data_IF_856568218643
#
_entry.id   IF_856568218643
#
_cell.length_a   1.000
_cell.length_b   1.000
_cell.length_c   1.000
_cell.angle_alpha   90.00
_cell.angle_beta   90.00
_cell.angle_gamma   90.00
#
_symmetry.space_group_name_H-M   'P 1'
#
loop_
_entity.id
_entity.type
_entity.pdbx_description
1 polymer ?
#
# COMPACT_ATOMS: atom_id res chain seq x y z
N UNK A 1 1.41 -19.43 -4.57
CA UNK A 1 1.42 -18.25 -4.31
C UNK A 1 2.99 -18.06 -3.98
N UNK A 2 3.61 -17.06 -4.79
CA UNK A 2 5.30 -17.18 -5.18
C UNK A 2 5.18 -15.61 -4.15
N UNK A 3 6.33 -15.27 -3.36
CA UNK A 3 6.64 -13.74 -3.35
C UNK A 3 7.40 -13.09 -3.37
N UNK A 4 7.91 -11.84 -3.50
CA UNK A 4 8.80 -10.70 -4.77
C UNK A 4 10.27 -11.69 -3.85
N UNK A 5 10.26 -12.49 -2.74
CA UNK A 5 11.56 -12.88 -2.48
C UNK A 5 12.33 -14.09 -3.60
N UNK A 6 11.33 -14.72 -3.73
CA UNK A 6 11.57 -15.90 -4.94
C UNK A 6 11.63 -15.79 -6.31
N UNK A 7 11.41 -14.57 -6.76
CA UNK A 7 11.82 -14.30 -8.06
C UNK A 7 13.05 -13.66 -8.28
N UNK A 8 14.00 -13.09 -7.05
CA UNK A 8 15.12 -12.52 -7.36
C UNK A 8 16.00 -14.01 -7.01
N UNK A 9 15.56 -15.22 -6.81
CA UNK A 9 16.30 -16.51 -6.57
C UNK A 9 16.82 -16.23 -5.19
N UNK A 10 16.87 -15.74 -4.44
CA UNK A 10 17.06 -15.88 -3.00
C UNK A 10 16.60 -16.64 -2.42
N UNK A 11 17.30 -17.32 -1.43
CA UNK A 11 17.06 -18.57 -0.60
C UNK A 11 15.97 -17.99 0.32
N UNK A 12 14.61 -19.06 1.07
CA UNK A 12 14.09 -19.00 1.65
C UNK A 12 14.42 -18.45 3.13
N UNK A 13 15.45 -19.08 3.29
CA UNK A 13 16.15 -18.88 4.62
C UNK A 13 16.68 -17.48 5.11
N UNK A 14 16.97 -16.97 3.71
CA UNK A 14 17.64 -15.54 4.35
C UNK A 14 16.40 -14.47 3.88
N UNK A 15 15.37 -14.61 3.72
CA UNK A 15 14.15 -13.92 3.45
C UNK A 15 13.62 -13.19 5.26
N UNK A 16 14.07 -14.20 5.66
CA UNK A 16 13.94 -13.31 7.27
C UNK A 16 14.93 -13.21 8.03
N UNK A 17 16.35 -13.11 8.02
CA UNK A 17 17.36 -12.83 8.60
C UNK A 17 18.10 -11.04 7.31
N UNK A 18 17.79 -11.18 6.72
CA UNK A 18 18.30 -9.48 6.36
C UNK A 18 16.57 -8.97 5.38
N UNK A 19 17.14 -7.59 6.09
CA UNK A 19 15.60 -6.73 4.81
C UNK A 19 16.03 -6.63 3.67
N UNK A 20 14.00 -6.21 3.10
CA UNK A 20 14.36 -6.49 1.60
C UNK A 20 14.38 -4.78 1.23
N UNK A 21 15.35 -4.89 0.36
CA UNK A 21 15.59 -3.23 -0.12
C UNK A 21 15.07 -3.10 -1.28
N UNK A 22 13.87 -2.11 -1.25
CA UNK A 22 13.02 -1.85 -2.45
C UNK A 22 13.41 -0.39 -2.88
N UNK A 23 14.18 -1.17 -4.33
CA UNK A 23 14.41 0.72 -4.89
C UNK A 23 13.86 1.16 -5.86
N UNK A 24 13.32 2.31 -6.06
CA UNK A 24 12.38 2.47 -7.12
C UNK A 24 12.74 4.25 -7.69
N UNK A 25 12.94 4.23 -9.00
CA UNK A 25 12.88 5.32 -9.63
C UNK A 25 11.56 6.46 -9.71
N UNK A 26 11.78 7.83 -8.96
CA UNK A 26 10.56 8.18 -9.08
C UNK A 26 11.17 9.51 -10.19
N UNK A 27 9.85 9.82 -11.18
CA UNK A 27 10.29 10.67 -12.19
C UNK A 27 9.45 12.44 -11.99
N UNK A 28 9.53 12.99 -11.08
CA UNK A 28 8.82 14.24 -10.55
C UNK A 28 9.56 15.35 -10.86
N UNK A 29 10.86 15.59 -12.00
CA UNK A 29 11.32 16.56 -12.03
C UNK A 29 11.44 16.64 -13.36
N UNK A 30 12.91 17.28 -13.51
CA UNK A 30 13.60 17.19 -14.69
C UNK A 30 14.64 15.98 -14.66
N UNK A 31 15.18 15.81 -13.93
CA UNK A 31 16.00 14.73 -13.16
C UNK A 31 15.46 13.17 -12.30
N UNK A 32 15.42 12.26 -12.68
CA UNK A 32 15.02 11.36 -12.36
C UNK A 32 15.27 11.03 -10.61
N UNK A 33 14.81 10.34 -9.34
CA UNK A 33 15.16 10.40 -8.29
C UNK A 33 15.07 9.11 -8.02
N UNK A 34 16.49 8.40 -7.22
CA UNK A 34 15.90 6.87 -6.83
C UNK A 34 15.81 7.25 -5.12
N UNK A 35 14.43 6.43 -4.67
CA UNK A 35 13.93 6.55 -3.42
C UNK A 35 14.32 4.72 -3.03
N UNK A 36 14.86 4.74 -1.93
CA UNK A 36 15.15 3.24 -1.57
C UNK A 36 14.50 3.23 0.31
N UNK A 37 14.18 1.68 0.51
CA UNK A 37 13.24 1.55 1.29
C UNK A 37 13.73 -0.04 2.18
N UNK A 38 14.39 0.05 3.01
CA UNK A 38 15.09 -1.23 2.94
C UNK A 38 13.37 -2.32 4.54
N UNK A 39 12.65 -3.38 4.31
CA UNK A 39 11.82 -4.07 4.50
C UNK A 39 12.35 -5.25 5.44
N UNK A 40 12.17 -4.94 7.02
CA UNK A 40 12.05 -6.07 7.71
C UNK A 40 10.88 -7.00 7.31
N UNK A 41 10.84 -8.39 7.73
CA UNK A 41 10.17 -9.34 7.25
C UNK A 41 10.67 -10.28 8.23
N UNK A 42 9.29 -11.41 9.01
CA UNK A 42 8.99 -11.90 9.72
C UNK A 42 8.34 -12.93 9.33
N UNK A 43 8.81 -14.15 9.84
CA UNK A 43 7.33 -15.15 9.86
C UNK A 43 6.27 -15.42 10.42
N UNK A 44 5.69 -14.17 11.28
CA UNK A 44 4.70 -14.18 12.30
C UNK A 44 3.45 -14.32 11.71
N UNK A 45 3.11 -13.93 10.36
CA UNK A 45 1.72 -14.07 8.95
C UNK A 45 1.98 -13.86 7.66
N UNK A 46 1.43 -14.20 7.15
CA UNK A 46 1.20 -13.96 5.58
C UNK A 46 1.52 -12.70 5.50
N UNK A 47 1.01 -11.63 6.37
CA UNK A 47 0.87 -9.98 5.80
C UNK A 47 2.70 -9.52 6.46
N UNK A 48 3.32 -10.50 6.93
CA UNK A 48 4.09 -10.10 7.63
C UNK A 48 5.56 -10.04 6.63
N UNK A 49 5.29 -10.11 5.05
CA UNK A 49 6.13 -10.38 3.94
C UNK A 49 6.33 -9.27 2.88
N UNK A 50 7.13 -9.39 2.17
CA UNK A 50 6.74 -8.22 0.74
C UNK A 50 6.12 -9.35 -0.70
N UNK A 51 5.24 -8.79 -0.71
CA UNK A 51 4.45 -9.29 -2.28
C UNK A 51 4.76 -8.61 -3.23
N UNK A 52 4.50 -9.55 -4.43
CA UNK A 52 4.53 -8.66 -5.98
C UNK A 52 3.99 -7.92 -6.16
N UNK A 53 2.72 -7.76 -6.11
CA UNK A 53 1.93 -6.48 -6.48
C UNK A 53 2.36 -5.36 -5.61
N UNK A 54 2.70 -5.73 -4.42
CA UNK A 54 3.38 -4.63 -3.69
C UNK A 54 4.48 -3.65 -4.52
N UNK A 55 5.25 -4.09 -5.23
CA UNK A 55 6.06 -3.72 -5.76
C UNK A 55 5.88 -3.16 -7.21
N UNK A 56 4.94 -3.93 -7.98
CA UNK A 56 4.27 -3.10 -9.30
C UNK A 56 3.60 -2.13 -8.40
N UNK A 57 2.83 -1.90 -7.73
CA UNK A 57 2.32 -0.39 -7.05
C UNK A 57 3.54 0.07 -7.05
N UNK A 58 4.54 -0.28 -6.16
CA UNK A 58 5.68 0.75 -5.84
C UNK A 58 6.29 1.61 -6.82
N UNK A 59 6.87 0.66 -8.15
CA UNK A 59 7.37 1.24 -9.30
C UNK A 59 6.72 1.95 -10.23
N UNK A 60 5.20 1.67 -10.39
CA UNK A 60 4.07 2.36 -10.79
C UNK A 60 3.99 3.76 -10.37
N UNK A 61 3.83 3.85 -9.30
CA UNK A 61 3.92 5.20 -8.28
C UNK A 61 4.98 6.11 -8.62
N UNK A 62 6.31 5.56 -8.59
CA UNK A 62 7.74 5.82 -8.81
C UNK A 62 7.55 6.94 -10.53
N UNK A 63 7.06 5.77 -11.65
CA UNK A 63 7.16 6.12 -12.61
C UNK A 63 6.25 7.09 -13.81
N UNK A 64 5.05 6.89 -12.65
CA UNK A 64 4.10 7.70 -13.90
C UNK A 64 4.41 9.28 -13.43
N UNK A 65 4.76 10.20 -14.07
CA UNK A 65 5.42 11.70 -14.10
C UNK A 65 4.60 12.27 -13.72
N UNK A 66 2.98 12.20 -14.20
CA UNK A 66 1.83 13.22 -13.51
C UNK A 66 1.52 12.34 -12.38
N UNK A 67 1.41 11.02 -11.88
CA UNK A 67 1.00 10.35 -10.59
C UNK A 67 1.63 10.51 -9.53
N UNK A 68 3.14 11.51 -9.63
CA UNK A 68 4.07 11.86 -8.86
C UNK A 68 3.60 12.59 -8.03
N UNK A 69 1.87 13.31 -8.56
CA UNK A 69 1.37 14.46 -7.91
C UNK A 69 0.06 13.70 -7.07
N UNK A 70 0.19 12.40 -7.29
CA UNK A 70 -0.86 11.16 -6.16
C UNK A 70 -0.41 11.34 -4.94
N UNK A 71 1.55 11.42 -4.84
CA UNK A 71 2.27 10.95 -3.70
C UNK A 71 2.97 12.33 -2.91
N UNK A 72 3.20 13.19 -3.72
CA UNK A 72 4.51 13.99 -2.82
C UNK A 72 3.22 15.16 -2.46
N UNK A 73 3.11 15.94 -1.67
CA UNK A 73 2.49 16.35 -0.37
C UNK A 73 1.30 15.82 -0.23
N UNK A 74 0.78 14.49 -0.45
CA UNK A 74 -0.26 14.30 -0.36
C UNK A 74 -0.46 13.21 1.51
N UNK A 75 -1.82 13.40 2.12
CA UNK A 75 -1.98 12.34 2.95
C UNK A 75 -2.48 11.03 2.45
N UNK A 76 -1.62 10.20 2.46
CA UNK A 76 -1.72 8.54 2.21
C UNK A 76 -1.94 7.87 3.22
N UNK A 77 -3.01 6.58 3.27
CA UNK A 77 -3.22 5.77 3.91
C UNK A 77 -2.98 4.32 3.39
N UNK A 78 -2.42 3.18 3.18
CA UNK A 78 -1.94 2.39 3.14
C UNK A 78 -2.84 1.28 3.68
N UNK A 79 -4.03 0.42 3.38
CA UNK A 79 -5.01 -0.50 3.94
C UNK A 79 -4.55 -1.80 3.51
N UNK A 80 -4.40 -2.91 4.18
CA UNK A 80 -3.96 -4.18 4.49
C UNK A 80 -2.27 -4.19 3.84
N UNK A 81 -1.81 -2.97 4.75
CA UNK A 81 -0.45 -2.71 4.36
C UNK A 81 0.52 -3.71 4.50
N UNK A 82 0.45 -5.27 5.53
CA UNK A 82 1.42 -6.15 6.02
C UNK A 82 2.54 -5.77 6.15
N UNK A 83 3.88 -5.31 5.66
CA UNK A 83 4.99 -4.84 6.14
C UNK A 83 4.91 -3.64 6.22
N UNK A 84 4.01 -2.99 5.31
CA UNK A 84 4.11 -1.14 5.25
C UNK A 84 4.50 -0.93 4.17
N UNK A 85 5.50 -1.76 2.94
CA UNK A 85 6.43 -1.35 2.14
C UNK A 85 5.89 -0.14 1.10
N UNK A 86 4.54 0.11 0.70
CA UNK A 86 3.62 0.75 0.11
C UNK A 86 3.75 2.37 1.01
N UNK A 87 3.01 2.22 2.45
CA UNK A 87 3.26 3.21 3.00
C UNK A 87 4.51 4.36 2.83
N UNK A 88 5.78 3.48 3.45
CA UNK A 88 7.16 3.81 3.53
C UNK A 88 7.70 4.20 2.56
N UNK A 89 7.38 3.74 1.28
CA UNK A 89 8.03 4.30 0.53
C UNK A 89 7.13 5.26 -0.19
N UNK A 90 5.45 5.89 -0.11
CA UNK A 90 5.09 7.32 0.09
C UNK A 90 5.67 7.98 0.23
N UNK A 91 5.94 7.90 1.95
CA UNK A 91 6.98 9.16 2.42
C UNK A 91 8.26 9.75 1.82
N UNK A 92 8.77 8.54 1.39
CA UNK A 92 10.29 8.76 0.68
C UNK A 92 9.99 9.10 -0.57
N UNK A 93 8.90 9.20 -1.17
CA UNK A 93 8.07 9.46 -2.37
C UNK A 93 7.95 11.45 -2.00
N UNK A 94 7.65 11.42 -0.87
CA UNK A 94 7.17 13.05 -0.71
C UNK A 94 6.17 13.28 -0.01
N UNK A 95 4.94 12.21 0.32
CA UNK A 95 3.91 11.94 1.55
C UNK A 95 4.12 12.99 2.33
N UNK A 96 2.87 13.87 2.74
CA UNK A 96 3.38 14.94 3.81
C UNK A 96 2.95 13.82 5.33
N UNK A 97 2.13 13.30 5.27
CA UNK A 97 1.87 12.27 6.24
C UNK A 97 1.44 10.63 5.13
N UNK A 98 2.01 9.79 6.19
CA UNK A 98 1.11 8.21 5.82
C UNK A 98 0.42 7.80 7.09
N UNK A 99 -0.32 6.88 7.14
CA UNK A 99 -1.11 5.77 8.12
C UNK A 99 -1.30 4.75 7.47
N UNK A 100 -0.27 3.57 7.96
CA UNK A 100 0.28 2.73 7.47
C UNK A 100 -1.07 1.24 8.31
N UNK A 101 -1.87 0.94 7.61
CA UNK A 101 -2.62 -0.11 8.47
C UNK A 101 -3.11 -1.43 8.06
N UNK A 102 -2.84 -2.09 9.10
CA UNK A 102 -3.44 -3.84 9.00
C UNK A 102 -4.06 -4.13 10.17
N UNK A 103 -4.55 -5.59 10.40
CA UNK A 103 -4.47 -6.12 12.03
C UNK A 103 -3.27 -5.95 12.82
N UNK A 104 -3.76 -6.29 13.67
CA UNK A 104 -3.03 -5.99 15.00
C UNK A 104 -1.59 -7.03 14.97
N UNK A 105 -1.94 -7.89 14.56
CA UNK A 105 -0.64 -8.58 14.45
C UNK A 105 0.60 -8.25 13.29
N UNK A 106 0.27 -7.13 12.44
CA UNK A 106 1.06 -6.92 11.29
C UNK A 106 1.55 -5.40 12.00
N UNK A 107 0.81 -4.89 12.84
CA UNK A 107 1.17 -3.55 13.41
C UNK A 107 2.93 -3.83 14.03
N UNK A 108 3.48 -4.56 14.65
CA UNK A 108 4.73 -4.68 15.10
C UNK A 108 6.00 -4.48 14.14
N UNK A 109 5.64 -5.74 12.65
CA UNK A 109 6.63 -5.28 11.39
C UNK A 109 6.50 -3.87 11.34
N UNK A 110 5.39 -3.29 10.65
CA UNK A 110 4.78 -1.81 10.26
C UNK A 110 5.40 -0.97 11.13
N UNK A 111 5.70 -0.95 12.80
CA UNK A 111 6.43 0.28 13.37
C UNK A 111 7.95 0.10 13.24
N UNK A 112 8.64 -1.60 13.29
CA UNK A 112 10.11 -1.65 12.57
C UNK A 112 10.14 -0.50 11.50
N UNK A 113 9.29 -1.12 10.30
CA UNK A 113 9.65 -0.32 9.16
C UNK A 113 9.60 1.04 9.17
N UNK A 114 8.94 1.00 9.74
CA UNK A 114 8.66 3.05 9.95
C UNK A 114 10.01 3.37 10.23
N UNK A 115 10.40 2.86 11.43
CA UNK A 115 11.21 3.35 12.36
C UNK A 115 12.62 3.28 11.82
N UNK A 116 13.29 2.16 10.92
CA UNK A 116 14.06 1.63 10.07
C UNK A 116 14.57 2.19 9.05
N UNK A 117 13.26 2.86 8.57
CA UNK A 117 13.37 3.99 7.30
C UNK A 117 13.26 5.32 7.70
N UNK A 118 13.79 5.69 9.04
CA UNK A 118 13.74 7.13 9.67
C UNK A 118 12.51 8.01 9.50
N UNK A 119 10.92 7.19 9.27
CA UNK A 119 9.64 8.23 8.87
C UNK A 119 9.01 8.23 9.78
N UNK A 120 9.49 8.19 11.12
CA UNK A 120 8.52 7.86 12.61
C UNK A 120 7.82 9.19 12.70
N UNK A 121 8.59 10.46 11.95
CA UNK A 121 8.11 12.08 12.24
C UNK A 121 6.60 12.14 11.03
N UNK A 122 6.40 11.10 10.20
CA UNK A 122 5.85 11.45 9.41
C UNK A 122 4.94 9.99 8.60
N UNK A 123 5.17 9.23 9.44
CA UNK A 123 3.96 7.46 9.35
C UNK A 123 3.73 7.29 10.59
N UNK A 124 2.75 6.51 10.68
CA UNK A 124 2.07 6.18 12.31
C UNK A 124 1.70 4.55 11.14
N UNK A 125 1.74 3.57 12.32
CA UNK A 125 1.18 2.15 12.15
C UNK A 125 -0.56 2.30 13.06
N UNK A 126 -1.49 1.87 12.44
CA UNK A 126 -2.70 1.94 13.41
C UNK A 126 -3.73 0.98 12.63
N UNK A 127 -4.77 0.01 13.24
CA UNK A 127 -5.22 -1.01 13.32
C UNK A 127 -6.23 -0.45 12.23
N UNK A 128 -6.79 -1.44 11.43
CA UNK A 128 -7.70 -1.39 10.44
C UNK A 128 -8.33 -2.65 10.19
N UNK A 129 -9.57 -2.84 10.14
CA UNK A 129 -10.09 -4.53 9.88
C UNK A 129 -11.33 -4.02 8.66
N UNK A 130 -11.33 -4.35 7.48
CA UNK A 130 -11.70 -4.29 6.64
C UNK A 130 -13.05 -5.27 6.44
N UNK A 131 -12.96 -6.86 7.14
CA UNK A 131 -14.30 -6.85 7.69
C UNK A 131 -15.41 -6.50 8.47
N UNK A 132 -15.12 -4.51 9.19
CA UNK A 132 -15.81 -4.15 10.64
C UNK A 132 -16.39 -2.66 9.26
N UNK A 133 -17.14 -2.20 10.01
CA UNK A 133 -17.64 -1.14 9.57
C UNK A 133 -16.46 0.54 10.00
N UNK A 134 -16.07 1.35 9.40
CA UNK A 134 -15.41 2.34 9.98
C UNK A 134 -15.65 3.04 11.29
N UNK A 135 -14.50 3.23 11.79
CA UNK A 135 -15.00 3.46 13.46
C UNK A 135 -13.86 4.72 13.51
N UNK A 136 -12.87 4.93 13.09
CA UNK A 136 -12.09 6.01 13.40
C UNK A 136 -12.43 7.55 12.63
N UNK A 137 -13.00 8.53 13.04
CA UNK A 137 -13.85 9.38 12.98
C UNK A 137 -12.89 10.76 12.28
N UNK A 138 -11.77 10.76 12.76
CA UNK A 138 -10.75 11.56 12.48
C UNK A 138 -10.24 11.30 11.21
N UNK A 139 -10.39 9.92 10.32
CA UNK A 139 -10.26 9.56 9.21
C UNK A 139 -11.18 9.74 8.21
N UNK A 140 -12.19 10.38 8.62
CA UNK A 140 -13.11 10.27 7.73
C UNK A 140 -12.96 11.42 6.48
N UNK A 141 -12.75 10.84 5.38
CA UNK A 141 -12.37 12.42 4.21
C UNK A 141 -10.98 12.49 4.64
N UNK A 142 -10.25 12.03 4.92
CA UNK A 142 -9.21 12.82 5.73
C UNK A 142 -7.92 12.20 4.56
N UNK A 143 -8.09 11.55 3.67
CA UNK A 143 -6.68 11.24 2.62
C UNK A 143 -7.00 11.50 1.12
N UNK A 144 -5.86 12.14 0.76
CA UNK A 144 -5.83 12.54 -1.04
C UNK A 144 -5.32 11.07 -1.94
N UNK A 145 -5.41 10.25 -1.08
CA UNK A 145 -4.65 8.88 -1.89
C UNK A 145 -4.48 7.37 -0.90
N UNK A 146 -5.08 6.87 -1.86
CA UNK A 146 -5.26 5.32 -0.97
C UNK A 146 -4.97 4.15 -1.18
N UNK A 147 -3.81 3.70 -0.84
CA UNK A 147 -3.23 2.61 -1.79
C UNK A 147 -3.37 1.26 -0.69
N UNK A 148 -3.77 0.06 -1.92
CA UNK A 148 -4.01 -1.22 -1.23
C UNK A 148 -3.23 -2.26 -2.22
N UNK A 149 -2.15 -2.91 -1.43
CA UNK A 149 -1.05 -4.05 -1.79
C UNK A 149 -1.36 -5.18 -1.91
N UNK A 150 -2.36 -6.04 -2.43
CA UNK A 150 -2.28 -7.51 -2.59
C UNK A 150 -3.27 -7.55 -1.26
N UNK A 151 -4.40 -7.41 -1.36
CA UNK A 151 -5.50 -7.51 -0.34
C UNK A 151 -6.91 -8.43 -1.32
N UNK A 152 -6.54 -8.41 -2.26
CA UNK A 152 -8.03 -8.73 -3.29
C UNK A 152 -8.48 -10.62 -3.22
N UNK A 153 -7.64 -11.08 -2.09
CA UNK A 153 -7.27 -12.27 -2.42
C UNK A 153 -8.87 -13.37 -1.35
N UNK A 154 -9.37 -12.41 -0.70
CA UNK A 154 -10.95 -13.13 -0.55
C UNK A 154 -12.04 -12.27 -0.86
N UNK A 155 -12.83 -12.88 -1.61
CA UNK A 155 -14.01 -12.01 -2.37
C UNK A 155 -14.94 -11.60 -1.05
N UNK A 156 -15.29 -12.07 0.44
CA UNK A 156 -15.95 -11.58 1.25
C UNK A 156 -15.25 -9.80 1.90
N UNK A 157 -13.96 -9.63 0.90
CA UNK A 157 -13.69 -8.57 1.53
C UNK A 157 -14.05 -7.38 0.90
N UNK A 158 -14.77 -7.41 -0.52
CA UNK A 158 -15.04 -6.75 -1.57
C UNK A 158 -15.88 -5.29 -1.30
N UNK A 159 -17.05 -5.61 -0.80
CA UNK A 159 -17.94 -4.30 0.03
C UNK A 159 -16.96 -4.13 1.08
N UNK A 160 -16.18 -4.15 1.73
CA UNK A 160 -15.40 -4.18 3.00
C UNK A 160 -14.63 -2.65 2.54
N UNK A 161 -13.72 -3.06 1.72
CA UNK A 161 -12.39 -2.31 0.58
C UNK A 161 -13.09 -0.94 0.14
N UNK A 162 -14.49 -1.19 -0.27
CA UNK A 162 -15.22 -0.67 -1.23
C UNK A 162 -15.56 0.66 0.00
N UNK A 163 -16.39 -0.31 0.65
CA UNK A 163 -16.75 1.24 2.28
C UNK A 163 -15.81 1.83 2.81
N UNK A 164 -14.68 0.80 3.10
CA UNK A 164 -13.56 2.07 4.04
C UNK A 164 -13.08 2.98 3.17
N UNK A 165 -12.60 2.74 1.32
CA UNK A 165 -12.29 3.64 0.29
C UNK A 165 -13.13 4.88 0.52
N UNK A 166 -14.63 4.94 0.15
CA UNK A 166 -15.81 5.49 0.04
C UNK A 166 -15.67 6.57 1.56
N UNK A 167 -15.75 5.82 2.61
CA UNK A 167 -15.06 6.13 4.25
C UNK A 167 -13.89 7.27 3.99
N UNK A 168 -13.17 6.95 3.70
CA UNK A 168 -11.51 7.49 4.19
C UNK A 168 -11.03 8.87 2.75
N UNK A 169 -12.09 8.76 1.88
CA UNK A 169 -11.52 9.41 0.71
C UNK A 169 -11.76 11.24 0.45
N UNK A 170 -10.83 12.08 0.36
CA UNK A 170 -11.13 13.56 1.20
C UNK A 170 -12.20 14.14 -0.38
N UNK A 171 -13.22 14.49 0.56
CA UNK A 171 -14.35 14.82 -0.61
C UNK A 171 -13.85 16.02 -1.80
N UNK A 172 -12.34 16.66 -1.76
CA UNK A 172 -11.55 17.44 -2.56
C UNK A 172 -11.40 16.87 -3.94
N UNK A 173 -11.34 15.39 -3.71
CA UNK A 173 -10.52 14.24 -4.54
C UNK A 173 -9.77 13.47 -4.14
N UNK A 174 -9.98 12.23 -4.63
CA UNK A 174 -9.37 11.12 -3.86
C UNK A 174 -8.31 10.35 -5.06
N UNK A 175 -7.62 9.76 -5.00
CA UNK A 175 -7.16 8.49 -5.63
C UNK A 175 -7.23 7.37 -5.15
N UNK A 176 -7.09 6.01 -5.98
CA UNK A 176 -7.64 4.97 -5.06
C UNK A 176 -6.28 3.83 -6.00
N UNK A 177 -5.20 3.36 -5.38
CA UNK A 177 -4.12 3.00 -5.93
C UNK A 177 -4.05 1.53 -5.75
N UNK A 178 -4.26 0.44 -6.68
CA UNK A 178 -4.76 -0.76 -6.13
C UNK A 178 -4.04 -1.81 -7.05
N UNK A 179 -3.41 -2.73 -6.59
CA UNK A 179 -2.19 -3.91 -6.96
C UNK A 179 -2.78 -4.86 -6.44
N UNK A 180 -2.58 -6.62 -7.74
CA UNK A 180 -3.11 -7.59 -7.19
C UNK A 180 -2.72 -8.24 -8.23
N UNK A 181 -2.26 -9.90 -7.65
CA UNK A 181 -1.88 -10.55 -8.32
C UNK A 181 -2.69 -12.19 -8.88
N UNK A 182 -2.45 -12.90 -9.63
CA UNK A 182 -3.50 -13.98 -10.05
C UNK A 182 -4.53 -14.16 -9.19
N UNK A 183 -4.64 -14.50 -8.37
CA UNK A 183 -5.39 -14.76 -7.08
C UNK A 183 -6.63 -13.65 -6.73
N UNK A 184 -6.86 -12.42 -7.33
CA UNK A 184 -7.85 -11.22 -6.63
C UNK A 184 -9.23 -11.76 -6.98
N UNK A 185 -9.76 -12.91 -6.42
CA UNK A 185 -11.26 -13.73 -6.26
C UNK A 185 -11.95 -12.38 -6.06
N UNK A 186 -11.61 -10.87 -5.07
CA UNK A 186 -12.20 -10.12 -4.82
C UNK A 186 -12.73 -8.53 -6.03
N UNK A 187 -11.74 -8.54 -6.61
CA UNK A 187 -11.48 -7.80 -7.68
C UNK A 187 -12.72 -7.24 -8.48
N UNK A 188 -13.48 -8.45 -8.87
CA UNK A 188 -14.69 -7.95 -9.75
C UNK A 188 -16.00 -6.85 -8.29
N UNK A 189 -16.04 -7.53 -7.93
CA UNK A 189 -16.85 -6.91 -6.45
C UNK A 189 -16.41 -6.28 -6.14
N UNK A 190 -14.80 -5.63 -5.80
CA UNK A 190 -14.31 -4.35 -5.24
C UNK A 190 -14.67 -3.22 -6.26
N UNK A 191 -14.63 -3.64 -7.66
CA UNK A 191 -14.55 -2.48 -9.14
C UNK A 191 -16.03 -1.88 -8.62
N UNK A 192 -16.84 -3.06 -8.55
CA UNK A 192 -18.60 -2.58 -8.97
C UNK A 192 -18.92 -1.93 -7.76
N UNK A 193 -18.25 -2.22 -6.48
CA UNK A 193 -18.79 -1.64 -5.37
C UNK A 193 -17.97 -0.32 -5.27
N UNK A 194 -16.87 0.07 -5.55
CA UNK A 194 -16.40 1.57 -5.94
C UNK A 194 -16.85 1.86 -6.98
N UNK A 195 -17.19 1.55 -7.82
CA UNK A 195 -18.46 2.57 -8.70
C UNK A 195 -19.48 2.74 -8.72
N UNK A 196 -20.48 2.00 -8.04
CA UNK A 196 -21.65 2.14 -7.57
C UNK A 196 -21.57 3.35 -5.90
N UNK A 197 -20.20 3.75 -5.37
CA UNK A 197 -19.88 4.82 -4.67
C UNK A 197 -18.98 6.17 -5.49
N UNK A 198 -19.72 6.32 -6.69
CA UNK A 198 -19.04 7.28 -7.71
C UNK A 198 -17.45 7.17 -8.27
N UNK A 199 -16.62 6.31 -7.69
CA UNK A 199 -15.16 6.02 -8.04
C UNK A 199 -15.32 5.80 -9.89
N UNK A 200 -14.44 6.45 -10.39
CA UNK A 200 -14.39 6.08 -11.69
C UNK A 200 -12.94 5.21 -11.30
N UNK A 201 -13.10 4.34 -12.54
CA UNK A 201 -11.65 3.34 -12.10
C UNK A 201 -11.22 2.82 -13.65
N UNK A 202 -9.97 2.57 -14.01
CA UNK A 202 -9.28 2.57 -14.60
C UNK A 202 -8.31 1.26 -14.56
N UNK A 203 -8.49 0.32 -15.20
CA UNK A 203 -7.51 -0.90 -14.90
C UNK A 203 -6.59 -1.03 -15.91
N UNK A 204 -5.04 -1.13 -15.71
CA UNK A 204 -4.07 -0.91 -16.78
C UNK A 204 -3.24 -2.13 -16.80
N UNK A 205 -3.33 -2.86 -17.59
CA UNK A 205 -2.80 -4.50 -17.41
C UNK A 205 -1.34 -4.48 -17.78
N UNK A 206 -0.35 -5.03 -16.92
CA UNK A 206 0.88 -5.43 -17.19
C UNK A 206 1.19 -6.08 -18.46
N UNK A 207 1.69 -5.32 -19.41
CA UNK A 207 1.74 -5.71 -21.01
C UNK A 207 3.39 -6.32 -20.93
#
# INVERSE_FOLDING_TARGET
MFAAWKLEGRPDRERYEKAYRCEVLVEDGETPREVAADIAQNRTAIGTCVWDGSLVAAHWLGMAAQVGRLIDGKRVIDIGAGTGILGVLAVKMGASRAVVTDLDLCLPVIRENIAGNDISGKAMAATLDLSKAPNVEVWRGAFDTILIGEVMYLSELSEGIARWCDYLAAPTGCSVVMAWGRNARAEPGVLDHLRAKGFETNVIPLT
#
